data_IF_649194539899
#
_entry.id   IF_649194539899
#
_cell.length_a   1.000
_cell.length_b   1.000
_cell.length_c   1.000
_cell.angle_alpha   90.00
_cell.angle_beta   90.00
_cell.angle_gamma   90.00
#
_symmetry.space_group_name_H-M   'P 1'
#
loop_
_entity.id
_entity.type
_entity.pdbx_description
1 polymer ?
#
# COMPACT_ATOMS: atom_id res chain seq x y z
N UNK A 1 10.33 -13.14 1.26
CA UNK A 1 9.71 -13.85 1.46
C UNK A 1 10.69 -15.49 1.30
N UNK A 2 11.38 -15.58 0.33
CA UNK A 2 11.80 -16.89 -0.35
C UNK A 2 12.58 -17.45 0.70
N UNK A 3 12.73 -17.07 1.84
CA UNK A 3 14.06 -17.97 2.76
C UNK A 3 12.85 -18.64 3.49
N UNK A 4 11.32 -18.54 3.48
CA UNK A 4 10.50 -19.60 4.09
C UNK A 4 9.02 -20.06 3.17
N UNK A 5 8.58 -21.02 4.10
CA UNK A 5 7.52 -21.56 2.89
C UNK A 5 6.18 -21.37 3.58
N UNK A 6 5.89 -21.05 4.50
CA UNK A 6 4.89 -21.55 5.61
C UNK A 6 4.53 -19.41 6.23
N UNK A 7 5.23 -18.86 6.63
CA UNK A 7 4.79 -18.30 7.57
C UNK A 7 4.27 -16.91 6.89
N UNK A 8 3.26 -16.54 7.31
CA UNK A 8 2.87 -15.17 6.80
C UNK A 8 3.50 -13.97 6.87
N UNK A 9 3.68 -12.81 6.34
CA UNK A 9 4.42 -12.14 5.89
C UNK A 9 3.52 -10.69 5.89
N UNK A 10 4.36 -9.65 6.63
CA UNK A 10 3.46 -8.73 6.27
C UNK A 10 4.03 -7.22 6.66
N UNK A 11 3.30 -6.20 6.37
CA UNK A 11 4.32 -4.89 7.06
C UNK A 11 3.79 -4.46 8.00
N UNK A 12 5.06 -3.79 8.92
CA UNK A 12 4.46 -3.22 10.22
C UNK A 12 5.41 -2.00 10.49
N UNK A 13 4.93 -0.80 9.36
CA UNK A 13 3.68 -0.64 8.87
C UNK A 13 3.58 0.41 7.64
N UNK A 14 2.63 -0.27 7.01
CA UNK A 14 2.97 1.03 5.63
C UNK A 14 2.42 2.23 5.51
N UNK A 15 2.76 3.27 5.48
CA UNK A 15 2.35 4.86 5.58
C UNK A 15 2.01 4.97 4.53
N UNK A 16 0.41 4.69 3.62
CA UNK A 16 0.12 4.57 2.43
C UNK A 16 0.01 5.73 1.54
N UNK A 17 -0.19 7.00 2.53
CA UNK A 17 -0.43 8.03 1.54
C UNK A 17 1.33 9.19 0.96
N UNK A 18 2.14 8.71 1.50
CA UNK A 18 3.34 8.69 0.95
C UNK A 18 3.84 7.91 -0.32
N UNK A 19 3.13 6.96 -0.43
CA UNK A 19 3.36 5.94 -1.55
C UNK A 19 2.11 6.04 -2.68
N UNK A 20 3.09 6.63 -4.12
CA UNK A 20 2.09 5.94 -5.70
C UNK A 20 1.28 5.18 -5.32
N UNK A 21 -0.01 5.12 -5.59
CA UNK A 21 -0.86 4.00 -5.31
C UNK A 21 -1.07 2.81 -5.93
N UNK A 22 -0.72 3.21 -7.48
CA UNK A 22 -0.53 2.24 -8.70
C UNK A 22 0.75 1.34 -8.46
N UNK A 23 1.83 1.92 -7.99
CA UNK A 23 3.11 1.29 -7.78
C UNK A 23 2.99 0.51 -6.06
N UNK A 24 2.54 1.22 -5.16
CA UNK A 24 2.06 -0.04 -4.07
C UNK A 24 1.19 -0.90 -4.31
N UNK A 25 0.42 -1.20 -5.01
CA UNK A 25 -0.89 -2.16 -5.72
C UNK A 25 0.08 -2.95 -6.50
N UNK A 26 1.02 -2.84 -7.18
CA UNK A 26 1.91 -3.19 -8.00
C UNK A 26 2.69 -4.22 -7.56
N UNK A 27 3.49 -3.78 -6.41
CA UNK A 27 4.66 -4.40 -4.90
C UNK A 27 4.09 -4.81 -4.39
N UNK A 28 2.64 -4.75 -3.85
CA UNK A 28 2.29 -5.78 -3.00
C UNK A 28 1.60 -6.90 -4.23
N UNK A 29 1.05 -7.14 -5.01
CA UNK A 29 0.30 -8.00 -5.72
C UNK A 29 1.87 -8.99 -6.62
N UNK A 30 2.99 -8.38 -6.85
CA UNK A 30 3.71 -9.20 -7.10
C UNK A 30 4.67 -10.29 -6.17
N UNK A 31 4.32 -9.06 -4.91
CA UNK A 31 4.70 -9.96 -3.27
C UNK A 31 4.11 -11.25 -3.14
N UNK A 32 2.84 -10.78 -3.32
CA UNK A 32 2.00 -11.95 -2.90
C UNK A 32 2.18 -13.09 -3.81
N UNK A 33 2.32 -12.80 -5.00
CA UNK A 33 2.40 -13.81 -5.93
C UNK A 33 3.92 -14.75 -5.97
N UNK A 34 4.77 -13.63 -5.48
CA UNK A 34 5.88 -14.96 -5.38
C UNK A 34 6.04 -15.31 -3.81
N UNK A 35 5.28 -15.05 -3.20
CA UNK A 35 4.72 -15.44 -1.90
C UNK A 35 3.98 -16.23 -1.75
N UNK A 36 3.27 -16.67 -2.74
CA UNK A 36 1.98 -17.81 -3.15
C UNK A 36 1.05 -17.57 -1.80
N UNK A 37 0.91 -16.33 -1.45
CA UNK A 37 -0.42 -15.86 -1.22
C UNK A 37 -0.28 -15.51 0.21
N UNK A 38 0.68 -15.54 1.05
CA UNK A 38 1.52 -14.61 2.20
C UNK A 38 1.46 -14.10 2.42
N UNK A 39 1.36 -12.48 1.56
CA UNK A 39 1.82 -11.34 1.93
C UNK A 39 0.26 -11.17 2.61
N UNK A 40 0.72 -9.99 3.65
CA UNK A 40 -0.67 -8.94 4.26
C UNK A 40 0.10 -7.84 4.07
N UNK A 41 -0.74 -6.46 4.09
CA UNK A 41 -0.56 -5.09 4.04
C UNK A 41 -1.06 -4.36 5.41
N UNK A 42 -0.21 -4.21 6.41
CA UNK A 42 -1.17 -3.14 7.05
C UNK A 42 -0.78 -1.62 6.45
N UNK A 43 -1.86 -1.00 6.61
CA UNK A 43 -1.73 0.25 6.00
C UNK A 43 -1.84 1.21 7.33
N UNK A 44 -1.40 2.67 7.32
CA UNK A 44 -1.25 3.23 8.20
C UNK A 44 -1.37 4.55 7.45
N UNK A 45 -2.05 5.67 8.63
CA UNK A 45 -2.36 7.05 7.49
C UNK A 45 -1.09 8.30 7.92
N UNK A 46 -0.20 7.85 8.46
CA UNK A 46 0.98 8.38 9.16
C UNK A 46 1.02 9.55 9.96
N UNK A 47 1.69 10.29 11.14
CA UNK A 47 2.01 10.61 12.19
C UNK A 47 3.21 11.66 11.90
N UNK A 48 4.07 11.43 11.25
CA UNK A 48 5.49 12.29 11.31
C UNK A 48 5.11 13.15 10.25
N UNK A 49 5.07 14.47 10.36
CA UNK A 49 4.47 15.58 9.58
C UNK A 49 5.44 16.11 8.72
N UNK A 50 6.81 15.52 9.57
CA UNK A 50 8.17 15.98 8.28
C UNK A 50 8.51 14.99 7.17
N UNK A 51 7.71 14.24 7.20
CA UNK A 51 7.96 12.63 6.05
C UNK A 51 7.14 13.32 4.73
N UNK A 52 5.84 13.92 5.50
CA UNK A 52 4.85 14.63 4.09
C UNK A 52 5.41 15.98 3.85
N UNK A 53 5.99 17.24 4.11
CA UNK A 53 6.63 17.72 3.94
C UNK A 53 7.58 17.45 3.10
N UNK A 54 8.66 16.87 3.17
CA UNK A 54 10.02 15.79 2.54
C UNK A 54 9.35 15.18 1.31
N UNK A 55 8.06 14.94 0.76
CA UNK A 55 7.65 13.99 0.01
C UNK A 55 6.76 14.95 -1.03
N UNK A 56 6.12 16.29 -0.06
CA UNK A 56 5.08 17.34 -0.55
C UNK A 56 3.83 17.10 -0.75
N UNK A 57 3.72 16.25 0.45
CA UNK A 57 1.94 15.67 0.55
C UNK A 57 1.53 16.17 1.41
N UNK A 58 -0.03 17.17 1.58
CA UNK A 58 -0.40 17.41 2.24
C UNK A 58 -0.69 16.43 3.62
N UNK A 59 -0.10 17.12 4.63
CA UNK A 59 0.10 16.14 6.18
C UNK A 59 -1.43 16.38 6.75
N UNK A 60 -2.32 17.37 6.37
CA UNK A 60 -3.71 17.64 7.07
C UNK A 60 -4.73 16.56 5.89
N UNK A 61 -4.70 15.90 4.43
CA UNK A 61 -5.15 15.45 3.77
C UNK A 61 -5.27 14.13 4.07
N UNK A 62 -3.79 13.72 4.58
CA UNK A 62 -3.31 12.32 4.75
C UNK A 62 -4.36 11.00 4.92
N UNK A 63 -5.51 11.31 5.47
CA UNK A 63 -6.43 10.09 5.63
C UNK A 63 -7.41 10.27 4.20
N UNK A 64 -7.75 11.23 3.96
CA UNK A 64 -8.65 11.17 2.97
C UNK A 64 -7.89 10.42 1.74
N UNK A 65 -6.35 10.91 1.44
CA UNK A 65 -5.08 10.73 0.38
C UNK A 65 -6.02 9.05 0.85
N UNK A 66 -5.23 8.49 2.02
CA UNK A 66 -5.09 7.34 2.47
C UNK A 66 -6.62 6.47 2.02
N UNK A 67 -7.55 6.76 2.33
CA UNK A 67 -8.79 6.65 1.62
C UNK A 67 -9.01 6.12 0.22
N UNK A 68 -8.41 7.39 -0.35
CA UNK A 68 -8.59 7.19 -2.01
C UNK A 68 -7.35 6.13 -2.71
N UNK A 69 -6.41 6.05 -2.09
CA UNK A 69 -5.33 5.15 -2.28
C UNK A 69 -5.90 3.50 -2.32
N UNK A 70 -6.58 3.44 -1.08
CA UNK A 70 -7.07 2.13 -0.62
C UNK A 70 -8.56 1.51 -1.76
N UNK A 71 -8.58 2.79 -2.63
CA UNK A 71 -10.01 2.68 -3.25
C UNK A 71 -9.12 2.20 -4.57
N UNK A 72 -8.39 3.17 -4.68
CA UNK A 72 -7.41 2.57 -6.13
C UNK A 72 -7.17 1.33 -6.01
N UNK A 73 -6.01 0.90 -5.39
CA UNK A 73 -5.71 -0.19 -4.89
C UNK A 73 -6.30 -1.28 -5.25
N UNK A 74 -7.79 -1.22 -4.65
CA UNK A 74 -8.73 -2.48 -4.57
C UNK A 74 -9.50 -2.54 -6.29
N UNK A 75 -9.70 -1.13 -6.63
CA UNK A 75 -9.99 -1.11 -7.97
C UNK A 75 -9.18 -1.51 -9.07
N UNK A 76 -7.69 -1.51 -8.88
CA UNK A 76 -6.86 -2.41 -9.60
C UNK A 76 -7.01 -3.68 -9.41
N UNK A 77 -6.82 -4.20 -8.32
CA UNK A 77 -6.99 -5.84 -7.80
C UNK A 77 -7.95 -6.78 -8.43
N UNK A 78 -9.47 -6.22 -7.99
CA UNK A 78 -10.39 -6.99 -8.44
C UNK A 78 -11.26 -6.64 -10.26
N UNK A 79 -11.01 -5.48 -10.38
CA UNK A 79 -11.49 -4.99 -11.86
C UNK A 79 -10.84 -5.57 -12.85
N UNK A 80 -11.63 -5.68 -13.97
CA UNK A 80 -10.78 -6.79 -14.68
C UNK A 80 -10.10 -5.38 -15.94
N UNK A 81 -11.28 -4.32 -15.84
CA UNK A 81 -10.97 -2.92 -16.30
C UNK A 81 -10.96 -2.19 -15.67
N UNK A 82 -9.87 -1.39 -14.73
CA UNK A 82 -9.94 -0.77 -14.09
C UNK A 82 -10.14 0.77 -14.10
N UNK A 83 -10.89 1.67 -13.80
CA UNK A 83 -10.96 3.22 -13.58
C UNK A 83 -11.29 3.78 -12.70
N UNK A 84 -10.48 5.02 -12.46
CA UNK A 84 -10.43 6.04 -10.86
C UNK A 84 -10.06 7.10 -11.44
#
# INVERSE_FOLDING_TARGET
AGATERIRLNSCITVLPLQHPIVMAKALATADWMSSGRMMVTVGVGWLEAEFEALGVPFRERGRIADEYLAVIKELWTSDAPSF
#
